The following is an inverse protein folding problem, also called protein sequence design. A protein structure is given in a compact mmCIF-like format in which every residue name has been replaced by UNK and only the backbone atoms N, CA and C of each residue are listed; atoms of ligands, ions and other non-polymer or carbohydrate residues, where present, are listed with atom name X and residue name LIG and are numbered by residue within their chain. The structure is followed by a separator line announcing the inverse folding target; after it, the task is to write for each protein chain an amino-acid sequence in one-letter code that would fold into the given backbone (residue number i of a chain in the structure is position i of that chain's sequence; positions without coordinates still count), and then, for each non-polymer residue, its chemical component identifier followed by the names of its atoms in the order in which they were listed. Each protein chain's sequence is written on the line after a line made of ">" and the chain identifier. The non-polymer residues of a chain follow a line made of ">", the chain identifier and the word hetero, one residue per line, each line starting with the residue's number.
data_IF_210640566297
#
_entry.id   IF_210640566297
#
_cell.length_a   1.000
_cell.length_b   1.000
_cell.length_c   1.000
_cell.angle_alpha   90.00
_cell.angle_beta   90.00
_cell.angle_gamma   90.00
#
_symmetry.space_group_name_H-M   'P 1'
#
loop_
_entity.id
_entity.type
_entity.pdbx_description
1 polymer ?
#
# COMPACT_ATOMS: atom_id res chain seq x y z
N UNK A 1 15.81 13.04 -22.80
CA UNK A 1 14.92 11.35 -23.34
C UNK A 1 13.71 12.18 -23.49
N UNK A 2 13.16 12.07 -24.42
CA UNK A 2 11.37 12.09 -24.23
C UNK A 2 10.87 10.72 -24.44
N UNK A 3 10.49 9.82 -23.55
CA UNK A 3 9.42 8.69 -23.80
C UNK A 3 7.79 8.84 -24.03
N UNK A 4 8.20 9.16 -25.58
CA UNK A 4 6.26 9.02 -26.47
C UNK A 4 5.80 7.59 -25.58
N UNK A 5 4.64 7.96 -24.78
CA UNK A 5 3.94 6.93 -24.24
C UNK A 5 2.80 6.93 -25.91
N UNK A 6 2.86 5.71 -26.02
CA UNK A 6 1.70 5.57 -27.16
C UNK A 6 0.88 4.98 -26.57
N UNK A 7 -0.16 4.88 -26.46
CA UNK A 7 -1.53 4.48 -26.46
C UNK A 7 -1.55 3.51 -26.97
N UNK A 8 -1.65 2.20 -26.99
CA UNK A 8 -2.10 0.80 -27.33
C UNK A 8 -3.48 0.80 -26.63
N UNK A 9 -4.57 1.00 -27.55
CA UNK A 9 -5.81 0.80 -28.15
C UNK A 9 -5.88 -0.63 -27.69
N UNK A 10 -5.64 -1.23 -26.53
CA UNK A 10 -6.18 -2.90 -26.32
C UNK A 10 -5.58 -3.28 -24.80
N UNK A 11 -6.09 -2.70 -23.49
CA UNK A 11 -6.59 -3.45 -22.80
C UNK A 11 -7.52 -3.28 -21.87
N UNK A 12 -9.18 -3.41 -21.55
CA UNK A 12 -9.97 -2.78 -20.92
C UNK A 12 -9.57 -3.02 -19.57
N UNK A 13 -9.33 -1.68 -18.90
CA UNK A 13 -9.45 -1.49 -17.55
C UNK A 13 -8.87 0.22 -17.68
N UNK A 14 -10.43 1.23 -17.85
CA UNK A 14 -10.20 1.98 -17.14
C UNK A 14 -9.80 2.76 -16.06
N UNK A 15 -8.39 2.62 -15.71
CA UNK A 15 -7.90 3.49 -14.42
C UNK A 15 -8.47 4.97 -14.77
N UNK A 16 -9.17 5.10 -14.20
CA UNK A 16 -10.01 6.55 -14.60
C UNK A 16 -8.81 7.83 -15.08
N UNK A 17 -8.77 7.85 -16.47
CA UNK A 17 -8.16 9.11 -16.81
C UNK A 17 -8.48 10.13 -16.17
N UNK A 18 -7.61 10.72 -15.00
CA UNK A 18 -8.11 11.98 -14.67
C UNK A 18 -8.34 13.08 -15.99
N UNK A 19 -9.75 13.57 -15.78
CA UNK A 19 -10.31 14.17 -17.14
C UNK A 19 -9.19 15.62 -17.33
N UNK A 20 -8.48 15.65 -17.85
CA UNK A 20 -6.99 16.64 -17.82
C UNK A 20 -7.64 17.73 -18.74
N UNK A 21 -7.79 18.97 -19.01
CA UNK A 21 -8.72 19.85 -20.03
C UNK A 21 -7.43 19.71 -21.45
N UNK A 22 -7.92 19.39 -22.47
CA UNK A 22 -7.52 19.35 -23.80
C UNK A 22 -6.58 20.33 -23.95
N UNK A 23 -4.92 19.73 -24.39
CA UNK A 23 -3.91 21.08 -24.36
C UNK A 23 -3.27 21.24 -23.07
N UNK A 24 -3.36 20.54 -22.58
CA UNK A 24 -2.49 20.61 -20.97
C UNK A 24 -1.13 20.11 -21.61
N UNK A 25 -0.14 20.86 -21.09
CA UNK A 25 1.20 20.23 -21.13
C UNK A 25 2.56 20.11 -20.16
N UNK A 26 2.96 18.82 -19.74
CA UNK A 26 4.06 18.72 -18.93
C UNK A 26 4.94 19.67 -18.90
N UNK A 27 4.99 20.05 -17.84
CA UNK A 27 6.00 21.15 -17.67
C UNK A 27 7.58 20.40 -17.05
N UNK A 28 7.34 19.65 -15.87
CA UNK A 28 7.94 18.97 -15.33
C UNK A 28 7.42 17.55 -14.24
N UNK A 29 8.35 17.04 -14.18
CA UNK A 29 8.33 16.06 -12.75
C UNK A 29 9.33 16.09 -11.63
N UNK A 30 8.28 16.06 -10.42
CA UNK A 30 9.26 16.39 -9.19
C UNK A 30 10.03 15.38 -8.94
N UNK A 31 11.37 15.26 -9.18
CA UNK A 31 12.34 14.45 -8.53
C UNK A 31 11.56 13.45 -7.16
N UNK A 32 12.21 11.93 -7.02
CA UNK A 32 11.64 11.49 -5.87
C UNK A 32 10.03 12.15 -5.39
N UNK A 33 9.10 12.02 -6.09
CA UNK A 33 8.26 12.59 -5.73
C UNK A 33 7.04 11.90 -7.15
N UNK A 34 5.72 12.44 -6.44
CA UNK A 34 4.94 11.27 -7.49
C UNK A 34 4.01 12.67 -8.57
N UNK A 35 4.52 14.06 -8.14
CA UNK A 35 4.02 15.49 -8.78
C UNK A 35 4.51 15.56 -10.10
N UNK A 36 3.55 15.49 -11.17
CA UNK A 36 3.66 15.83 -11.92
C UNK A 36 2.99 17.44 -12.52
N UNK A 37 3.76 18.33 -12.58
CA UNK A 37 3.41 19.99 -12.72
C UNK A 37 2.68 19.65 -14.63
N UNK A 38 1.68 20.26 -14.50
CA UNK A 38 1.36 20.54 -16.10
C UNK A 38 0.89 22.14 -15.95
N UNK A 39 0.83 22.59 -17.16
CA UNK A 39 0.83 23.51 -18.00
C UNK A 39 -1.10 23.45 -18.56
N UNK A 40 -1.88 24.45 -17.91
CA UNK A 40 -3.47 24.02 -18.84
C UNK A 40 -3.29 24.88 -19.86
N UNK A 41 -3.99 25.32 -21.17
CA UNK A 41 -4.39 25.52 -22.07
C UNK A 41 -4.31 27.24 -21.37
N UNK A 42 -4.80 27.42 -20.42
CA UNK A 42 -5.44 29.05 -19.98
C UNK A 42 -4.31 29.49 -19.25
N UNK A 43 -2.98 29.16 -19.26
CA UNK A 43 -1.20 29.29 -18.82
C UNK A 43 -1.79 28.96 -17.17
N UNK A 44 -2.46 28.77 -16.62
CA UNK A 44 -2.29 28.37 -14.89
C UNK A 44 -1.44 26.54 -14.98
N UNK A 45 -0.60 26.67 -13.77
CA UNK A 45 -0.09 25.68 -13.05
C UNK A 45 -0.80 24.99 -12.61
N UNK A 46 -1.28 23.43 -12.69
CA UNK A 46 -1.66 22.13 -12.01
C UNK A 46 -0.56 21.35 -11.46
N UNK A 47 -0.77 20.62 -10.02
CA UNK A 47 -0.07 19.84 -9.93
C UNK A 47 -1.02 18.44 -9.50
N UNK A 48 -0.45 17.50 -10.65
CA UNK A 48 -1.41 16.30 -10.86
C UNK A 48 -0.31 15.13 -9.78
N UNK A 49 -0.97 14.01 -8.97
CA UNK A 49 0.02 13.01 -8.90
C UNK A 49 -0.69 12.01 -9.20
N UNK A 50 0.04 11.56 -10.78
CA UNK A 50 -0.54 10.24 -11.39
C UNK A 50 -0.50 8.84 -10.78
N UNK A 51 -1.52 8.52 -10.45
CA UNK A 51 -1.45 6.85 -9.44
C UNK A 51 -0.41 5.70 -9.93
N UNK A 52 0.02 5.77 -11.29
CA UNK A 52 1.27 5.06 -11.93
C UNK A 52 2.59 5.44 -10.59
N UNK A 53 2.76 6.38 -11.24
CA UNK A 53 3.93 7.57 -10.20
C UNK A 53 4.22 7.16 -8.94
N UNK A 54 3.15 7.50 -8.51
CA UNK A 54 2.81 6.96 -6.81
C UNK A 54 3.30 5.68 -6.29
N UNK A 55 2.25 4.51 -7.04
CA UNK A 55 2.81 2.98 -6.82
C UNK A 55 4.36 3.46 -7.07
N UNK A 56 4.73 3.30 -8.23
CA UNK A 56 6.04 3.19 -8.09
C UNK A 56 6.65 3.40 -7.20
N UNK A 57 6.81 5.07 -6.91
CA UNK A 57 7.40 5.49 -5.24
C UNK A 57 7.19 4.60 -4.38
N UNK A 58 6.02 4.30 -4.13
CA UNK A 58 5.65 3.36 -2.82
C UNK A 58 6.41 2.03 -2.72
N UNK A 59 6.86 1.19 -3.87
CA UNK A 59 7.53 0.84 -4.61
C UNK A 59 8.88 0.64 -3.93
N UNK A 60 9.25 1.70 -4.62
CA UNK A 60 10.69 1.93 -4.28
C UNK A 60 10.74 2.26 -2.36
N UNK A 61 9.93 2.48 -1.76
CA UNK A 61 9.86 2.73 -0.35
C UNK A 61 10.02 1.54 0.29
N UNK A 62 9.29 0.52 -0.33
CA UNK A 62 8.95 -0.64 0.66
C UNK A 62 9.89 -1.93 0.41
N UNK A 63 10.99 -1.65 -1.08
CA UNK A 63 12.06 -2.56 -1.51
C UNK A 63 13.17 -1.67 -0.67
N UNK A 64 13.22 -0.46 -0.29
CA UNK A 64 14.18 -0.02 1.05
C UNK A 64 13.36 -0.35 2.31
N UNK A 65 12.68 -0.38 2.61
CA UNK A 65 12.14 -1.03 3.83
C UNK A 65 11.74 0.42 4.65
N UNK A 66 11.35 1.29 3.91
CA UNK A 66 10.84 2.43 4.46
C UNK A 66 9.32 2.87 4.65
N UNK A 67 8.74 1.59 5.25
CA UNK A 67 7.40 1.46 6.08
C UNK A 67 6.63 2.99 6.43
N UNK A 68 7.11 3.71 7.07
CA UNK A 68 6.41 4.87 7.62
C UNK A 68 6.19 5.92 5.93
N UNK A 69 7.19 5.60 5.08
CA UNK A 69 6.95 7.04 4.07
C UNK A 69 6.02 6.23 3.06
N UNK A 70 6.15 4.77 2.56
CA UNK A 70 4.80 4.00 2.29
C UNK A 70 3.52 4.37 2.23
N UNK A 71 3.82 4.13 4.28
CA UNK A 71 2.35 4.17 4.45
C UNK A 71 1.28 5.71 5.13
N UNK A 72 2.48 6.62 4.76
CA UNK A 72 1.58 8.07 4.77
C UNK A 72 1.60 8.45 3.19
N UNK A 73 1.90 7.70 2.60
CA UNK A 73 1.84 8.21 0.94
C UNK A 73 0.53 7.53 0.51
N UNK A 74 0.63 6.21 0.63
CA UNK A 74 -0.89 5.00 0.76
C UNK A 74 -2.22 5.51 0.90
N UNK A 75 -2.01 5.99 1.97
CA UNK A 75 -3.02 6.80 2.91
C UNK A 75 -3.48 8.32 2.59
N UNK A 76 -2.61 9.03 2.16
CA UNK A 76 -2.86 10.80 1.48
C UNK A 76 -3.69 10.38 0.70
N UNK A 77 -3.38 9.33 0.02
CA UNK A 77 -3.76 9.08 -1.57
C UNK A 77 -4.69 8.58 -1.84
N UNK A 78 -5.25 7.45 -0.72
CA UNK A 78 -6.61 6.33 -0.60
C UNK A 78 -5.63 5.45 -1.99
N UNK A 79 -4.93 5.10 -1.36
CA UNK A 79 -4.11 4.10 -2.14
C UNK A 79 -4.41 3.00 -1.54
N UNK A 80 -4.96 1.20 -1.68
CA UNK A 80 -5.23 0.44 -0.87
C UNK A 80 -3.92 -0.22 -0.21
N UNK A 81 -3.94 -0.03 1.21
CA UNK A 81 -3.19 -0.38 2.12
C UNK A 81 -2.50 -2.14 1.86
N UNK A 82 -3.17 -2.50 1.47
CA UNK A 82 -3.22 -4.41 1.48
C UNK A 82 -1.96 -4.49 0.29
N UNK A 83 -0.97 -2.99 -0.52
CA UNK A 83 -0.06 -2.89 -1.21
C UNK A 83 1.49 -3.02 -0.19
N UNK A 84 0.88 -3.13 1.32
CA UNK A 84 2.31 -3.17 2.33
C UNK A 84 2.83 -4.74 2.44
N UNK A 85 1.65 -5.42 1.93
CA UNK A 85 2.04 -6.88 1.81
C UNK A 85 2.40 -7.69 0.64
N UNK A 86 1.36 -7.02 0.01
CA UNK A 86 1.25 -7.64 -1.47
C UNK A 86 2.62 -7.03 -1.89
N UNK A 87 3.26 -6.51 -2.01
CA UNK A 87 4.64 -6.35 -2.62
C UNK A 87 5.75 -7.19 -2.87
N UNK A 88 5.92 -7.76 -0.97
CA UNK A 88 7.25 -8.49 -1.20
C UNK A 88 6.18 -9.03 0.24
N UNK A 89 5.41 -10.37 0.12
CA UNK A 89 4.86 -10.80 1.46
C UNK A 89 5.68 -11.19 2.41
N UNK A 90 6.81 -11.89 1.73
CA UNK A 90 8.07 -12.39 2.09
C UNK A 90 8.73 -11.43 3.35
N UNK A 91 9.63 -10.59 2.59
CA UNK A 91 10.21 -9.56 2.83
C UNK A 91 9.56 -8.92 4.42
N UNK A 92 8.14 -8.94 4.00
CA UNK A 92 7.34 -7.80 5.13
C UNK A 92 7.02 -8.42 6.24
N UNK A 93 6.61 -10.25 6.13
CA UNK A 93 6.40 -11.25 7.33
C UNK A 93 7.72 -11.17 7.97
N UNK A 94 9.09 -11.15 7.51
CA UNK A 94 10.45 -11.56 7.94
C UNK A 94 10.82 -9.76 8.79
N UNK A 95 10.09 -8.80 8.47
CA UNK A 95 10.58 -7.41 9.11
C UNK A 95 9.15 -6.57 9.64
N UNK A 96 8.47 -7.46 10.12
CA UNK A 96 6.95 -6.89 11.25
C UNK A 96 7.63 -6.06 11.70
N UNK A 97 8.50 -6.31 12.75
CA UNK A 97 8.90 -5.38 13.96
C UNK A 97 9.38 -4.34 13.36
N UNK A 98 10.34 -4.35 12.64
CA UNK A 98 10.49 -2.78 11.83
C UNK A 98 9.45 -2.04 11.24
N UNK A 99 8.48 -2.47 10.98
CA UNK A 99 7.31 -2.10 10.59
C UNK A 99 6.50 -1.34 11.24
N UNK A 100 5.74 -2.24 12.69
CA UNK A 100 5.40 -1.63 14.07
C UNK A 100 6.57 -0.79 14.34
N UNK A 101 7.45 -0.76 14.62
CA UNK A 101 8.87 0.37 15.02
C UNK A 101 8.86 2.12 14.46
N UNK A 102 8.45 1.86 13.00
CA UNK A 102 8.22 2.73 12.45
C UNK A 102 6.53 3.58 12.05
N UNK A 103 5.93 2.46 12.15
CA UNK A 103 4.51 3.16 12.41
C UNK A 103 3.83 3.01 13.68
N UNK A 104 4.58 4.01 14.49
CA UNK A 104 4.74 3.82 16.32
C UNK A 104 3.39 4.31 16.88
N UNK A 105 2.40 4.68 15.86
CA UNK A 105 0.91 5.46 16.63
C UNK A 105 0.22 4.37 15.96
N UNK A 106 -0.75 3.58 17.48
CA UNK A 106 -1.23 2.43 17.65
C UNK A 106 -2.77 2.64 16.42
N UNK A 107 -3.67 3.74 15.94
CA UNK A 107 -4.51 4.06 15.54
C UNK A 107 -4.10 4.04 14.35
N UNK A 108 -2.90 3.95 13.54
CA UNK A 108 -2.58 3.57 12.44
C UNK A 108 -2.88 2.44 12.12
N UNK A 109 -1.90 1.87 13.23
CA UNK A 109 -1.88 -0.18 12.82
C UNK A 109 -3.23 -0.27 12.98
N UNK A 110 -4.20 0.58 13.67
CA UNK A 110 -5.59 -0.33 13.86
C UNK A 110 -6.08 -0.18 12.61
N UNK A 111 -5.64 0.89 11.39
CA UNK A 111 -5.99 1.23 10.20
C UNK A 111 -5.80 0.45 9.19
N UNK A 112 -4.45 -0.01 9.05
CA UNK A 112 -3.75 -0.79 8.69
C UNK A 112 -4.44 -2.17 8.65
N UNK A 113 -4.91 -2.90 9.98
CA UNK A 113 -5.43 -4.30 10.41
C UNK A 113 -7.32 -4.28 9.72
N UNK A 114 -7.69 -3.08 10.01
CA UNK A 114 -8.94 -3.08 9.75
C UNK A 114 -9.25 -3.41 7.92
N UNK A 115 -8.37 -2.03 7.41
CA UNK A 115 -8.25 -2.43 5.91
C UNK A 115 -7.89 -3.81 5.10
N UNK A 116 -6.81 -4.79 5.77
CA UNK A 116 -6.11 -6.03 5.10
C UNK A 116 -6.93 -6.83 4.98
N UNK A 117 -6.98 -7.38 3.94
CA UNK A 117 -8.12 -8.75 2.76
C UNK A 117 -7.19 -9.52 2.75
N UNK A 118 -7.83 -10.34 2.15
CA UNK A 118 -7.27 -11.88 1.70
C UNK A 118 -7.63 -11.59 -0.22
N UNK A 119 -6.60 -10.75 -0.60
CA UNK A 119 -6.49 -10.25 -1.66
C UNK A 119 -5.21 -10.42 -2.24
N UNK A 120 -4.47 -10.15 -3.32
CA UNK A 120 -3.39 -9.90 -3.82
C UNK A 120 -3.94 -8.57 -4.78
N UNK A 121 -3.58 -7.09 -4.59
CA UNK A 121 -3.95 -6.23 -4.63
C UNK A 121 -2.28 -6.16 -6.23
N UNK A 122 -1.88 -6.21 -6.15
CA UNK A 122 -0.38 -6.39 -6.98
C UNK A 122 -1.01 -7.21 -8.16
N UNK A 123 -2.23 -8.29 -8.30
CA UNK A 123 -2.39 -9.04 -8.99
C UNK A 123 -3.51 -8.42 -9.88
N UNK A 124 -4.23 -7.55 -8.97
CA UNK A 124 -5.73 -7.46 -9.44
C UNK A 124 -5.42 -5.64 -9.53
N UNK A 125 -5.71 -4.70 -8.69
CA UNK A 125 -6.21 -3.34 -8.99
C UNK A 125 -4.93 -2.70 -9.28
N UNK A 126 -3.84 -3.41 -9.27
CA UNK A 126 -2.31 -2.32 -9.50
C UNK A 126 -1.63 -3.50 -10.16
N UNK A 127 -1.87 -4.71 -10.94
CA UNK A 127 -1.46 -5.47 -11.84
C UNK A 127 -0.49 -4.65 -13.43
N UNK A 128 -1.16 -4.05 -13.71
CA UNK A 128 -0.05 -2.91 -14.84
C UNK A 128 0.81 -2.27 -14.23
N UNK A 129 0.75 -2.14 -12.89
CA UNK A 129 2.13 -1.57 -12.59
C UNK A 129 3.66 -2.93 -12.18
N UNK A 130 2.38 -3.65 -11.77
CA UNK A 130 3.84 -5.08 -11.25
C UNK A 130 3.88 -5.81 -12.19
N UNK A 131 3.40 -6.05 -13.93
CA UNK A 131 3.08 -6.46 -14.79
C UNK A 131 4.70 -6.40 -15.35
N UNK A 132 5.03 -5.32 -15.64
CA UNK A 132 6.47 -4.58 -16.50
C UNK A 132 7.91 -4.79 -15.95
N UNK A 133 7.88 -5.34 -14.65
CA UNK A 133 9.20 -5.61 -14.42
C UNK A 133 9.39 -6.87 -13.49
N UNK A 134 9.52 -7.88 -14.42
CA UNK A 134 10.20 -9.28 -13.93
C UNK A 134 9.36 -9.57 -12.42
N UNK A 135 8.75 -11.00 -12.52
CA UNK A 135 8.50 -12.10 -12.20
C UNK A 135 8.89 -11.69 -10.48
N UNK A 136 7.33 -11.11 -10.39
CA UNK A 136 7.11 -11.53 -8.68
C UNK A 136 7.38 -13.51 -8.72
N UNK A 137 8.48 -13.78 -7.86
CA UNK A 137 8.64 -14.99 -7.34
C UNK A 137 8.15 -15.04 -6.22
N UNK A 138 6.74 -15.05 -6.41
CA UNK A 138 5.66 -15.48 -5.39
C UNK A 138 6.24 -16.62 -5.14
N UNK A 139 6.25 -17.38 -3.69
CA UNK A 139 6.39 -19.07 -3.69
C UNK A 139 4.52 -19.07 -4.28
N UNK A 140 4.95 -20.23 -4.81
CA UNK A 140 3.57 -20.87 -5.51
C UNK A 140 2.51 -21.45 -4.07
N UNK A 141 3.16 -21.41 -2.99
CA UNK A 141 2.82 -21.29 -1.80
C UNK A 141 2.01 -20.40 -1.10
N UNK A 142 2.03 -18.94 -2.08
CA UNK A 142 1.70 -18.08 -0.85
C UNK A 142 0.31 -18.26 -0.71
N UNK A 143 -0.90 -18.43 0.12
CA UNK A 143 -2.01 -18.39 0.78
C UNK A 143 -2.76 -17.37 0.55
N UNK A 144 -3.38 -16.74 -0.87
CA UNK A 144 -4.15 -15.61 -0.15
C UNK A 144 -5.15 -15.88 0.69
N UNK A 145 -5.55 -17.00 1.03
CA UNK A 145 -6.81 -16.74 1.68
C UNK A 145 -6.78 -17.38 3.43
N UNK A 146 -5.56 -17.22 3.71
CA UNK A 146 -4.09 -17.45 5.28
C UNK A 146 -3.90 -15.92 4.99
N UNK A 147 -3.70 -15.38 4.30
CA UNK A 147 -3.08 -14.01 4.63
C UNK A 147 -3.35 -13.17 5.59
N UNK A 148 -4.68 -12.97 6.09
CA UNK A 148 -5.04 -12.04 7.20
C UNK A 148 -5.04 -12.44 8.55
N UNK A 149 -5.24 -14.04 8.41
CA UNK A 149 -4.62 -14.96 9.60
C UNK A 149 -2.75 -14.18 9.68
N UNK A 150 -2.36 -15.26 8.50
CA UNK A 150 -0.93 -15.13 9.07
C UNK A 150 -0.01 -13.65 9.93
N UNK A 151 -0.60 -12.76 8.56
CA UNK A 151 -0.19 -11.29 9.50
C UNK A 151 -0.99 -10.49 10.66
N UNK A 152 -2.00 -10.87 11.10
CA UNK A 152 -2.33 -10.95 12.17
C UNK A 152 -1.74 -11.57 13.31
N UNK A 153 -1.53 -12.68 13.10
CA UNK A 153 -0.71 -13.80 14.11
C UNK A 153 0.74 -13.40 14.52
N UNK A 154 1.83 -12.73 13.32
CA UNK A 154 2.89 -12.03 13.40
C UNK A 154 2.26 -10.87 14.24
N UNK A 155 1.90 -9.87 13.67
CA UNK A 155 1.58 -8.64 14.47
C UNK A 155 1.33 -8.65 16.15
N UNK A 156 0.46 -10.13 16.60
CA UNK A 156 -0.11 -10.51 17.67
C UNK A 156 1.35 -10.16 18.63
N UNK A 157 1.98 -11.31 18.15
CA UNK A 157 3.38 -11.31 18.57
C UNK A 157 4.40 -10.45 18.69
N UNK A 158 4.44 -9.42 17.98
CA UNK A 158 5.27 -8.38 18.13
C UNK A 158 4.66 -7.62 19.14
N UNK A 159 3.01 -7.01 19.24
CA UNK A 159 2.89 -6.08 20.26
C UNK A 159 2.82 -6.70 21.37
N UNK A 160 2.92 -8.25 21.26
CA UNK A 160 3.00 -8.21 22.92
C UNK A 160 4.31 -8.02 23.60
N UNK A 161 5.60 -7.61 22.59
CA UNK A 161 6.53 -7.32 23.22
C UNK A 161 6.91 -5.96 23.26
N UNK A 162 5.83 -5.25 23.15
CA UNK A 162 5.95 -3.70 22.71
C UNK A 162 4.75 -2.67 24.20
N UNK A 163 4.53 -3.62 24.40
CA UNK A 163 3.61 -3.14 25.88
C UNK A 163 2.13 -2.33 25.62
N UNK A 164 1.72 -1.83 26.43
CA UNK A 164 0.07 -1.56 26.86
C UNK A 164 0.13 -0.66 25.80
N UNK A 165 0.75 0.14 25.03
CA UNK A 165 0.37 1.35 23.64
C UNK A 165 -0.40 0.69 22.90
N UNK A 166 -0.37 -0.94 22.56
CA UNK A 166 -0.84 -1.70 21.27
C UNK A 166 -1.52 -2.80 21.65
N UNK A 167 -2.25 -2.87 22.92
CA UNK A 167 -3.18 -3.38 23.16
C UNK A 167 -4.28 -3.52 22.21
N UNK A 168 -4.62 -2.21 22.05
CA UNK A 168 -6.12 -1.99 20.78
C UNK A 168 -5.98 -2.80 19.51
N UNK A 169 -4.80 -2.04 19.11
CA UNK A 169 -4.07 -3.13 17.41
C UNK A 169 -4.30 -4.38 18.07
N UNK A 170 -3.85 -4.96 19.36
CA UNK A 170 -3.71 -6.57 19.72
C UNK A 170 -4.77 -7.11 19.23
N UNK A 171 -6.39 -5.88 20.17
CA UNK A 171 -7.62 -6.84 20.04
C UNK A 171 -8.14 -6.50 18.32
N UNK A 172 -8.18 -5.25 17.92
CA UNK A 172 -8.22 -5.44 16.18
C UNK A 172 -7.86 -6.67 15.80
N UNK A 173 -6.76 -7.19 15.53
CA UNK A 173 -5.83 -8.40 15.17
C UNK A 173 -7.10 -9.63 15.31
N UNK A 174 -7.37 -9.82 16.94
CA UNK A 174 -8.81 -11.30 16.98
C UNK A 174 -9.72 -10.68 16.42
N UNK A 175 -10.53 -9.56 16.60
CA UNK A 175 -11.71 -9.38 15.38
C UNK A 175 -11.55 -9.19 14.18
N UNK A 176 -9.85 -8.88 13.81
CA UNK A 176 -10.32 -9.59 12.38
C UNK A 176 -9.84 -10.54 11.57
N UNK A 177 -9.20 -11.51 12.58
CA UNK A 177 -9.53 -13.28 12.34
C UNK A 177 -10.94 -13.52 12.52
N UNK A 178 -11.91 -12.85 13.11
CA UNK A 178 -12.96 -13.87 13.61
C UNK A 178 -13.25 -14.31 15.25
N UNK A 179 -12.10 -13.85 16.15
CA UNK A 179 -11.66 -15.08 17.03
C UNK A 179 -12.30 -13.67 18.43
N UNK A 180 -13.62 -13.57 18.58
CA UNK A 180 -14.13 -12.37 18.87
C UNK A 180 -14.21 -12.89 20.93
N UNK A 181 -14.18 -13.72 20.90
CA UNK A 181 -13.90 -14.14 22.45
C UNK A 181 -12.60 -14.25 22.71
N UNK A 182 -11.14 -14.62 22.06
CA UNK A 182 -10.16 -14.11 22.19
C UNK A 182 -10.08 -12.60 22.65
N UNK A 183 -10.63 -11.88 21.54
CA UNK A 183 -11.03 -10.60 21.57
C UNK A 183 -11.62 -9.69 23.39
N UNK A 184 -12.71 -10.52 23.13
CA UNK A 184 -13.43 -10.23 24.97
C UNK A 184 -12.25 -10.54 26.10
N UNK A 185 -12.16 -11.48 26.02
CA UNK A 185 -10.89 -11.33 27.13
C UNK A 185 -10.29 -10.70 27.55
N UNK A 186 -9.62 -9.83 26.70
CA UNK A 186 -8.66 -8.56 26.90
C UNK A 186 -9.62 -7.37 26.82
N UNK A 187 -11.33 -7.08 26.96
CA UNK A 187 -11.68 -6.18 27.85
C UNK A 187 -12.17 -6.42 29.23
N UNK A 188 -12.07 -7.74 29.45
CA UNK A 188 -13.02 -7.59 30.98
C UNK A 188 -11.61 -8.29 31.98
N UNK A 189 -10.65 -8.13 31.49
CA UNK A 189 -9.43 -8.25 32.35
C UNK A 189 -8.52 -6.51 32.97
#
# INVERSE_FOLDING_TARGET
>A
HFIKLTDTPNQSNPSKADDMERGARIVTIVPKSSKCVFQLPRGNLEVIHPRLLSIHLIGDFLDARQYWMAFDLLRKQRINLNLIVDHDPKTFLENLDEFVSQISNPQWLNLFITDLQNEDVTRTMYAGNYERGLLSVYPDAYDVAGKVHGVCDKLIGVFEKQGKEFELPKITCYVKKGLIESALAFIWT
#
